data_IF_810984378389
#
_entry.id   IF_810984378389
#
_cell.length_a   1.000
_cell.length_b   1.000
_cell.length_c   1.000
_cell.angle_alpha   90.00
_cell.angle_beta   90.00
_cell.angle_gamma   90.00
#
_symmetry.space_group_name_H-M   'P 1'
#
loop_
_entity.id
_entity.type
_entity.pdbx_description
1 polymer ?
#
# COMPACT_ATOMS: atom_id res chain seq x y z
N UNK A 1 -5.70 -8.84 -9.99
CA UNK A 1 -5.09 -9.83 -9.29
C UNK A 1 -5.76 -11.06 -10.29
N UNK A 2 -5.11 -12.44 -9.94
CA UNK A 2 -5.38 -13.43 -10.33
C UNK A 2 -5.98 -14.45 -9.37
N UNK A 3 -7.74 -14.62 -9.79
CA UNK A 3 -7.96 -15.74 -9.28
C UNK A 3 -7.41 -17.16 -9.36
N UNK A 4 -8.45 -18.11 -8.17
CA UNK A 4 -7.50 -19.15 -8.35
C UNK A 4 -7.66 -20.43 -9.65
N UNK A 5 -8.17 -19.81 -10.80
CA UNK A 5 -7.97 -20.89 -11.75
C UNK A 5 -7.22 -19.53 -13.04
N UNK A 6 -6.71 -18.66 -12.49
CA UNK A 6 -5.85 -17.88 -13.91
C UNK A 6 -6.28 -16.85 -14.56
N UNK A 7 -7.74 -16.29 -14.22
CA UNK A 7 -8.51 -15.72 -15.05
C UNK A 7 -7.79 -13.98 -14.22
N UNK A 8 -8.16 -12.84 -14.45
CA UNK A 8 -7.64 -11.91 -14.13
C UNK A 8 -8.94 -11.39 -13.39
N UNK A 9 -8.98 -10.67 -11.95
CA UNK A 9 -10.00 -10.85 -11.25
C UNK A 9 -9.79 -9.07 -10.54
N UNK A 10 -10.38 -8.18 -10.89
CA UNK A 10 -10.94 -7.46 -10.30
C UNK A 10 -10.70 -7.05 -8.59
N UNK A 11 -9.68 -6.09 -8.41
CA UNK A 11 -9.63 -6.18 -6.55
C UNK A 11 -10.19 -5.38 -6.33
N UNK A 12 -11.32 -4.76 -6.93
CA UNK A 12 -12.00 -3.33 -6.26
C UNK A 12 -13.61 -4.23 -6.14
N UNK A 13 -13.95 -4.46 -7.27
CA UNK A 13 -14.60 -5.29 -7.54
C UNK A 13 -15.96 -4.46 -7.80
N UNK A 14 -17.36 -4.82 -7.56
CA UNK A 14 -18.73 -3.49 -7.84
C UNK A 14 -18.69 -2.79 -6.49
N UNK A 15 -18.03 -1.64 -5.79
CA UNK A 15 -17.72 -1.43 -4.87
C UNK A 15 -17.16 0.12 -4.75
N UNK A 16 -18.25 1.21 -4.40
CA UNK A 16 -17.55 2.30 -4.10
C UNK A 16 -17.15 2.74 -2.49
N UNK A 17 -15.80 3.22 -2.65
CA UNK A 17 -15.56 3.56 -1.38
C UNK A 17 -15.16 4.88 -1.41
N UNK A 18 -15.81 6.08 -0.45
CA UNK A 18 -15.39 6.75 0.44
C UNK A 18 -14.72 6.97 1.74
N UNK A 19 -13.78 7.98 1.62
CA UNK A 19 -12.73 7.75 2.82
C UNK A 19 -12.13 9.10 3.49
N UNK A 20 -12.25 9.81 4.57
CA UNK A 20 -11.23 10.97 4.46
C UNK A 20 -9.75 10.25 4.64
N UNK A 21 -8.88 10.80 3.62
CA UNK A 21 -7.71 10.53 4.17
C UNK A 21 -6.89 11.72 4.43
N UNK A 22 -6.11 12.13 5.44
CA UNK A 22 -5.59 13.09 6.24
C UNK A 22 -4.11 13.68 5.15
N UNK A 23 -3.58 14.85 4.67
CA UNK A 23 -2.34 14.91 3.70
C UNK A 23 -1.59 14.92 4.44
N UNK A 24 -0.40 15.16 3.96
CA UNK A 24 0.68 15.25 4.78
C UNK A 24 0.78 16.67 5.34
N UNK A 25 1.41 17.12 6.83
CA UNK A 25 1.60 18.49 6.71
C UNK A 25 2.48 19.21 6.36
N UNK A 26 2.39 20.23 6.03
CA UNK A 26 3.53 21.16 5.22
C UNK A 26 5.00 20.95 5.53
N UNK A 27 5.52 20.83 4.48
CA UNK A 27 7.42 20.17 4.78
C UNK A 27 7.15 18.57 4.94
N UNK A 28 6.13 18.14 5.12
CA UNK A 28 6.63 16.31 5.22
C UNK A 28 6.25 15.63 3.84
N UNK A 29 7.08 15.46 3.27
CA UNK A 29 6.83 14.05 2.47
C UNK A 29 6.22 12.84 2.47
N UNK A 30 5.62 12.94 3.52
CA UNK A 30 4.79 11.24 4.35
C UNK A 30 3.57 11.90 5.22
N UNK A 31 2.55 11.49 5.61
CA UNK A 31 1.66 11.76 6.41
C UNK A 31 1.89 10.87 7.75
N UNK A 32 1.85 11.50 8.88
CA UNK A 32 1.98 11.32 9.89
C UNK A 32 1.27 10.67 10.43
N UNK A 33 0.96 9.29 11.23
CA UNK A 33 0.31 8.06 12.00
C UNK A 33 -0.51 8.76 12.94
N UNK A 34 0.00 9.80 13.46
CA UNK A 34 -0.83 10.29 14.62
C UNK A 34 -1.80 11.35 14.00
N UNK A 35 -2.29 11.80 12.84
CA UNK A 35 -3.26 12.78 12.49
C UNK A 35 -4.10 11.70 12.05
N UNK A 36 -5.29 12.23 12.29
CA UNK A 36 -6.87 11.52 12.49
C UNK A 36 -7.07 11.32 10.34
N UNK A 37 -7.06 9.76 9.88
CA UNK A 37 -7.57 9.62 8.68
C UNK A 37 -8.16 8.04 9.04
N UNK A 38 -8.81 7.79 7.83
CA UNK A 38 -9.05 6.61 7.43
C UNK A 38 -8.36 5.46 7.63
N UNK A 39 -7.29 5.69 7.16
CA UNK A 39 -6.34 4.27 7.32
C UNK A 39 -4.83 4.78 6.79
N UNK A 40 -3.66 3.86 7.40
CA UNK A 40 -2.33 4.56 6.90
C UNK A 40 -1.71 3.06 6.08
N UNK A 41 -0.62 3.33 5.29
CA UNK A 41 0.37 2.29 5.25
C UNK A 41 1.78 2.74 5.92
N UNK A 42 1.78 1.92 6.87
CA UNK A 42 2.49 2.18 8.37
C UNK A 42 4.32 1.15 7.18
N UNK A 43 5.20 2.42 7.15
CA UNK A 43 6.24 2.14 6.75
C UNK A 43 7.39 2.09 8.08
N UNK A 44 7.91 1.40 7.64
CA UNK A 44 9.86 1.34 8.81
C UNK A 44 10.23 2.50 7.76
N UNK A 45 10.45 3.15 8.80
CA UNK A 45 11.48 4.37 8.87
C UNK A 45 12.83 3.81 8.23
N UNK A 46 13.50 4.30 7.29
CA UNK A 46 14.65 4.42 6.36
C UNK A 46 14.54 3.19 5.03
N UNK A 47 12.87 2.55 4.97
CA UNK A 47 12.63 1.97 3.77
C UNK A 47 12.11 2.43 2.57
N UNK A 48 12.33 2.22 1.99
CA UNK A 48 12.79 1.03 1.20
C UNK A 48 14.26 1.14 1.38
N UNK A 49 14.95 -0.03 1.55
CA UNK A 49 16.19 0.08 0.72
C UNK A 49 16.22 -1.08 -0.37
N UNK A 50 17.28 -0.53 -1.13
CA UNK A 50 17.86 -0.87 -2.45
C UNK A 50 19.34 -1.37 -1.79
N UNK A 51 19.72 -2.96 -2.31
CA UNK A 51 20.87 -3.37 -2.32
C UNK A 51 21.25 -4.17 -3.17
N UNK A 52 22.78 -4.13 -4.20
CA UNK A 52 23.03 -4.74 -5.41
C UNK A 52 24.43 -5.58 -4.63
N UNK A 53 24.58 -7.03 -5.04
CA UNK A 53 25.31 -7.77 -4.80
C UNK A 53 25.55 -8.90 -6.06
N UNK A 54 26.72 -9.41 -5.96
CA UNK A 54 27.32 -10.29 -7.32
C UNK A 54 26.75 -11.93 -6.64
N UNK A 55 26.52 -12.09 -7.78
CA UNK A 55 26.23 -14.15 -8.27
C UNK A 55 27.45 -14.43 -7.98
N UNK A 56 27.63 -15.65 -7.76
CA UNK A 56 28.42 -16.58 -8.09
C UNK A 56 28.92 -16.50 -9.66
N UNK A 57 30.46 -16.43 -10.26
CA UNK A 57 30.67 -16.37 -11.28
C UNK A 57 30.39 -15.44 -12.51
N UNK A 58 30.19 -13.93 -11.41
CA UNK A 58 30.25 -12.55 -12.06
C UNK A 58 29.70 -12.48 -12.94
N UNK A 59 28.51 -13.25 -13.55
CA UNK A 59 27.48 -12.72 -14.85
C UNK A 59 26.12 -12.56 -14.57
N UNK A 60 25.82 -12.31 -13.07
CA UNK A 60 24.58 -12.33 -12.60
C UNK A 60 25.03 -11.13 -11.73
N UNK A 61 23.99 -10.01 -11.46
CA UNK A 61 24.10 -9.05 -10.48
C UNK A 61 22.59 -9.23 -9.61
N UNK A 62 22.47 -9.87 -8.47
CA UNK A 62 21.53 -9.50 -7.71
C UNK A 62 20.96 -7.79 -7.39
N UNK A 63 19.71 -7.52 -7.35
CA UNK A 63 19.41 -6.67 -7.07
C UNK A 63 17.81 -6.50 -5.88
N UNK A 64 18.35 -6.65 -4.82
CA UNK A 64 17.15 -6.62 -3.51
C UNK A 64 16.65 -5.34 -3.34
N UNK A 65 14.67 -5.35 -2.83
CA UNK A 65 14.11 -4.48 -2.27
C UNK A 65 13.69 -4.59 -1.51
N UNK A 66 13.84 -4.45 -0.54
CA UNK A 66 13.64 -4.62 0.75
C UNK A 66 12.20 -3.25 1.35
N UNK A 67 11.22 -3.69 1.24
CA UNK A 67 10.51 -2.61 2.20
C UNK A 67 9.68 -3.11 2.76
N UNK A 68 9.47 -2.65 4.45
CA UNK A 68 8.63 -3.15 5.14
C UNK A 68 7.67 -2.08 5.99
N UNK A 69 6.63 -2.70 5.30
CA UNK A 69 5.08 -1.78 5.44
C UNK A 69 3.81 -2.99 5.50
N UNK A 70 3.06 -2.34 6.34
CA UNK A 70 1.65 -2.37 6.69
C UNK A 70 0.14 -1.53 6.91
N UNK A 71 -0.19 -2.24 5.94
CA UNK A 71 -1.50 -1.57 5.57
C UNK A 71 -2.31 -1.58 6.39
N UNK A 72 -2.97 -0.34 7.56
CA UNK A 72 -3.81 -0.67 8.53
C UNK A 72 -5.13 0.33 8.53
N UNK A 73 -6.62 0.15 8.57
CA UNK A 73 -7.22 1.15 8.98
C UNK A 73 -7.68 1.55 10.55
N UNK A 74 -7.24 2.90 10.36
CA UNK A 74 -7.54 3.24 11.65
C UNK A 74 -8.51 4.32 11.98
N UNK A 75 -9.39 4.37 11.74
CA UNK A 75 -10.75 5.66 11.96
C UNK A 75 -11.76 4.67 10.99
N UNK A 76 -12.21 3.41 11.33
CA UNK A 76 -13.30 2.85 10.40
C UNK A 76 -14.70 4.14 9.93
N UNK A 77 -14.93 5.06 10.78
CA UNK A 77 -15.63 5.97 11.09
C UNK A 77 -15.61 6.94 10.07
N UNK A 78 -14.43 7.15 9.51
CA UNK A 78 -14.01 8.06 8.41
C UNK A 78 -14.10 7.38 7.01
N UNK A 79 -14.62 6.09 7.09
CA UNK A 79 -14.85 5.76 5.88
C UNK A 79 -16.29 4.94 5.31
N UNK A 80 -16.50 4.76 4.43
CA UNK A 80 -17.91 4.69 3.74
C UNK A 80 -18.04 3.90 2.60
N UNK A 81 -18.62 2.45 3.24
CA UNK A 81 -18.70 1.14 1.72
C UNK A 81 -19.85 1.51 1.19
N UNK A 82 -19.96 1.38 0.02
CA UNK A 82 -21.08 0.97 -1.41
C UNK A 82 -20.48 -0.01 -1.86
N UNK A 83 -21.51 -1.09 -1.96
CA UNK A 83 -21.30 -2.85 -3.14
C UNK A 83 -22.78 -2.45 -3.15
N UNK A 84 -22.24 -3.11 -4.96
CA UNK A 84 -23.04 -3.37 -5.78
C UNK A 84 -23.69 -2.22 -6.38
N UNK A 85 -22.61 -1.46 -7.07
CA UNK A 85 -22.83 -0.52 -7.98
C UNK A 85 -23.38 -0.27 -8.96
N UNK A 86 -22.84 -1.84 -9.99
CA UNK A 86 -23.17 -1.68 -11.62
C UNK A 86 -24.21 -2.92 -11.52
N UNK A 87 -25.68 -3.20 -10.47
CA UNK A 87 -26.65 -4.03 -10.75
C UNK A 87 -27.54 -3.08 -11.67
#
# INVERSE_FOLDING_TARGET
>A
AMDKNSVPADIWGDNLMLHYVGKPQPGADSADENEPSFGYTLRRKGMPVADKYDGAGGKVKYCRYTDIYKVAVVGGDAGYLITGISK
#
